data_IF_558425884181
#
_entry.id   IF_558425884181
#
_cell.length_a   1.000
_cell.length_b   1.000
_cell.length_c   1.000
_cell.angle_alpha   90.00
_cell.angle_beta   90.00
_cell.angle_gamma   90.00
#
_symmetry.space_group_name_H-M   'P 1'
#
loop_
_entity.id
_entity.type
_entity.pdbx_description
1 polymer ?
#
# COMPACT_ATOMS: atom_id res chain seq x y z
N UNK A 1 -38.32 -20.19 -26.54
CA UNK A 1 -37.61 -18.88 -26.14
C UNK A 1 -36.22 -19.10 -26.03
N UNK A 2 -35.50 -18.42 -27.13
CA UNK A 2 -33.86 -18.77 -26.72
C UNK A 2 -33.35 -17.85 -26.02
N UNK A 3 -32.46 -19.01 -25.24
CA UNK A 3 -32.43 -18.49 -23.82
C UNK A 3 -30.80 -17.91 -24.50
N UNK A 4 -30.40 -16.55 -24.55
CA UNK A 4 -29.58 -16.16 -24.67
C UNK A 4 -27.75 -16.02 -23.83
N UNK A 5 -27.11 -17.32 -23.84
CA UNK A 5 -26.25 -17.29 -23.12
C UNK A 5 -25.42 -16.07 -23.02
N UNK A 6 -25.33 -15.44 -22.22
CA UNK A 6 -24.35 -14.30 -21.52
C UNK A 6 -23.25 -15.05 -21.66
N UNK A 7 -22.44 -15.07 -22.55
CA UNK A 7 -21.07 -15.39 -22.28
C UNK A 7 -19.95 -14.31 -21.46
N UNK A 8 -19.72 -14.59 -20.43
CA UNK A 8 -18.99 -13.87 -19.44
C UNK A 8 -17.78 -13.92 -20.11
N UNK A 9 -16.91 -12.65 -20.26
CA UNK A 9 -15.67 -12.55 -20.68
C UNK A 9 -14.81 -12.33 -19.26
N UNK A 10 -14.86 -13.39 -19.31
CA UNK A 10 -13.48 -14.40 -17.84
C UNK A 10 -12.01 -13.78 -18.23
N UNK A 11 -12.04 -13.47 -19.46
CA UNK A 11 -10.62 -13.77 -19.71
C UNK A 11 -9.16 -12.75 -19.40
N UNK A 12 -10.05 -11.09 -18.85
CA UNK A 12 -8.81 -9.93 -19.03
C UNK A 12 -8.96 -9.25 -17.44
N UNK A 13 -9.49 -9.18 -16.80
CA UNK A 13 -10.04 -8.73 -15.03
C UNK A 13 -9.54 -9.79 -14.46
N UNK A 14 -9.26 -11.36 -14.35
CA UNK A 14 -8.85 -12.06 -13.33
C UNK A 14 -7.47 -12.15 -13.70
N UNK A 15 -6.88 -11.75 -14.62
CA UNK A 15 -5.10 -11.64 -14.63
C UNK A 15 -4.93 -10.77 -14.23
N UNK A 16 -5.57 -9.00 -14.07
CA UNK A 16 -4.75 -8.24 -13.47
C UNK A 16 -5.16 -8.27 -11.78
N UNK A 17 -6.14 -8.54 -11.84
CA UNK A 17 -6.53 -8.46 -9.88
C UNK A 17 -5.03 -10.07 -9.52
N UNK A 18 -4.76 -10.53 -10.28
CA UNK A 18 -3.61 -11.70 -9.89
C UNK A 18 -2.51 -11.13 -9.76
N UNK A 19 -1.82 -10.32 -10.99
CA UNK A 19 -0.93 -9.95 -10.65
C UNK A 19 -0.99 -8.21 -9.71
N UNK A 20 -2.40 -8.09 -9.33
CA UNK A 20 -1.99 -7.12 -8.20
C UNK A 20 -1.75 -7.68 -7.00
N UNK A 21 -2.49 -9.02 -6.82
CA UNK A 21 -2.01 -9.60 -5.32
C UNK A 21 -1.23 -10.22 -5.34
N UNK A 22 -0.38 -11.45 -6.33
CA UNK A 22 1.12 -11.29 -6.31
C UNK A 22 1.75 -9.87 -5.83
N UNK A 23 2.02 -9.19 -6.29
CA UNK A 23 2.91 -8.01 -6.28
C UNK A 23 2.82 -7.46 -4.79
N UNK A 24 1.24 -7.23 -4.10
CA UNK A 24 0.83 -7.13 -2.80
C UNK A 24 1.27 -8.13 -1.43
N UNK A 25 1.45 -9.24 -1.97
CA UNK A 25 1.87 -10.32 -1.43
C UNK A 25 3.31 -10.72 -1.24
N UNK A 26 4.20 -9.78 -2.50
CA UNK A 26 5.74 -9.92 -1.99
C UNK A 26 5.87 -8.58 -1.51
N UNK A 27 5.59 -7.76 -1.67
CA UNK A 27 5.78 -6.72 -0.81
C UNK A 27 5.16 -7.00 1.18
N UNK A 28 4.57 -7.53 0.92
CA UNK A 28 4.62 -7.83 2.51
C UNK A 28 5.85 -9.28 3.08
N UNK A 29 6.62 -9.29 2.33
CA UNK A 29 8.05 -9.73 2.53
C UNK A 29 8.99 -9.34 3.18
N UNK A 30 9.24 -9.02 4.27
CA UNK A 30 10.43 -7.89 4.51
C UNK A 30 12.14 -7.70 3.29
N UNK A 31 12.40 -9.12 3.05
CA UNK A 31 13.72 -9.23 1.97
C UNK A 31 13.20 -8.57 0.46
N UNK A 32 11.72 -8.75 0.12
CA UNK A 32 11.09 -8.03 -0.83
C UNK A 32 11.02 -6.42 -1.03
N UNK A 33 10.31 -6.42 0.30
CA UNK A 33 9.94 -4.58 0.16
C UNK A 33 11.50 -4.10 0.96
N UNK A 34 12.41 -4.59 1.13
CA UNK A 34 13.80 -4.12 0.78
C UNK A 34 14.23 -3.98 -0.30
N UNK A 35 14.36 -4.36 -1.17
CA UNK A 35 14.58 -5.11 -2.34
C UNK A 35 14.11 -4.02 -3.25
N UNK A 36 12.98 -3.84 -3.26
CA UNK A 36 12.00 -2.90 -3.59
C UNK A 36 12.49 -1.25 -3.62
N UNK A 37 12.83 -1.05 -1.79
CA UNK A 37 12.72 -0.26 -1.14
C UNK A 37 14.40 0.42 -1.61
N UNK A 38 14.91 -0.49 -1.66
CA UNK A 38 16.55 0.00 -2.65
C UNK A 38 16.58 0.26 -3.96
N UNK A 39 15.60 0.18 -4.99
CA UNK A 39 15.93 0.03 -6.13
C UNK A 39 15.27 1.04 -6.41
N UNK A 40 13.88 1.57 -5.46
CA UNK A 40 13.77 2.58 -6.15
C UNK A 40 14.17 4.20 -5.00
N UNK A 41 15.06 3.85 -4.30
CA UNK A 41 15.71 4.79 -3.44
C UNK A 41 17.22 5.22 -3.78
N UNK A 42 17.61 4.07 -4.67
CA UNK A 42 19.18 3.71 -4.77
C UNK A 42 20.03 3.60 -3.45
N UNK A 43 19.80 2.94 -2.66
CA UNK A 43 19.94 2.61 -1.64
C UNK A 43 20.36 1.13 -1.67
N UNK A 44 21.16 0.84 -0.34
CA UNK A 44 21.71 -0.88 -0.07
C UNK A 44 21.97 -1.33 1.19
N UNK A 45 20.65 -1.02 1.48
CA UNK A 45 20.50 -1.97 2.89
C UNK A 45 20.05 -2.95 2.57
N UNK A 46 21.06 -4.16 3.97
CA UNK A 46 21.09 -5.70 3.16
C UNK A 46 20.33 -6.07 4.37
N UNK A 47 19.99 -5.37 5.61
CA UNK A 47 18.93 -6.13 6.94
C UNK A 47 17.41 -6.05 6.76
N UNK A 48 16.60 -7.07 6.34
CA UNK A 48 15.40 -7.34 6.11
C UNK A 48 14.46 -6.57 7.52
N UNK A 49 15.76 -6.81 8.48
CA UNK A 49 14.90 -6.25 10.34
C UNK A 49 14.78 -5.02 9.96
N UNK A 50 15.11 -4.49 9.56
CA UNK A 50 14.75 -2.82 9.18
C UNK A 50 13.72 -2.50 8.83
N UNK A 51 13.02 -3.58 8.36
CA UNK A 51 11.62 -3.34 7.83
C UNK A 51 10.57 -3.84 8.75
N UNK A 52 9.78 -2.67 9.04
CA UNK A 52 8.57 -3.19 9.86
C UNK A 52 7.19 -2.88 8.85
N UNK A 53 7.03 -4.11 8.84
CA UNK A 53 5.54 -4.38 7.78
C UNK A 53 4.58 -3.76 8.55
N UNK A 54 3.26 -2.87 8.34
CA UNK A 54 1.87 -2.14 8.72
C UNK A 54 1.24 -3.05 8.05
N UNK A 55 -0.13 -3.56 8.67
CA UNK A 55 -1.34 -4.03 8.37
C UNK A 55 -2.63 -3.42 8.87
N UNK A 56 -2.76 -3.44 7.59
CA UNK A 56 -4.53 -2.72 8.43
C UNK A 56 -5.48 -3.65 8.74
N UNK A 57 -5.89 -4.26 10.03
CA UNK A 57 -6.75 -4.95 10.40
C UNK A 57 -8.15 -4.33 10.00
N UNK A 58 -8.75 -5.79 9.58
CA UNK A 58 -10.24 -5.93 9.09
C UNK A 58 -10.92 -4.83 10.10
N UNK A 59 -11.62 -4.03 9.89
CA UNK A 59 -12.40 -3.30 11.23
C UNK A 59 -12.33 -1.38 10.70
N UNK A 60 -11.27 -0.54 10.07
CA UNK A 60 -12.16 0.03 9.29
C UNK A 60 -13.28 0.09 8.31
N UNK A 61 -14.20 1.30 8.68
CA UNK A 61 -15.26 1.27 7.84
C UNK A 61 -15.28 1.32 6.48
N UNK A 62 -14.16 1.59 5.97
CA UNK A 62 -13.84 1.92 4.61
C UNK A 62 -13.06 0.89 4.10
N UNK A 63 -13.08 -0.57 3.37
CA UNK A 63 -12.46 -1.35 2.75
C UNK A 63 -11.52 -0.80 1.59
N UNK A 64 -10.88 0.65 1.76
CA UNK A 64 -9.93 1.31 1.47
C UNK A 64 -8.46 0.52 1.74
N UNK A 65 -8.00 0.29 0.96
CA UNK A 65 -5.99 -0.17 2.04
C UNK A 65 -5.68 -0.23 0.17
N UNK A 66 -4.17 0.54 0.78
CA UNK A 66 -3.27 0.15 -0.08
C UNK A 66 -2.56 -1.29 0.08
N UNK A 67 -1.92 -1.94 -1.11
CA UNK A 67 -1.10 -2.86 -1.15
C UNK A 67 -0.03 -3.19 -0.06
N UNK A 68 0.67 -2.41 0.32
CA UNK A 68 1.93 -2.19 1.13
C UNK A 68 2.37 -1.11 1.56
N UNK A 69 2.52 -1.44 3.49
CA UNK A 69 2.53 -0.42 4.15
C UNK A 69 4.02 -0.81 4.98
N UNK A 70 4.89 0.02 4.53
CA UNK A 70 6.40 -0.54 5.99
C UNK A 70 6.73 0.73 6.26
N UNK A 71 7.45 0.30 8.03
CA UNK A 71 8.25 1.57 7.97
C UNK A 71 9.80 0.93 7.68
N UNK A 72 10.36 1.64 7.11
CA UNK A 72 12.53 1.97 6.75
C UNK A 72 13.18 3.13 7.74
N UNK A 73 14.14 3.09 8.53
CA UNK A 73 14.37 4.42 9.32
C UNK A 73 13.11 5.30 9.27
N UNK A 74 13.00 6.07 9.15
CA UNK A 74 12.49 7.72 9.25
C UNK A 74 11.05 7.74 8.81
N UNK A 75 11.23 6.86 7.67
CA UNK A 75 10.40 6.72 6.61
C UNK A 75 8.88 5.44 6.94
N UNK A 76 7.72 6.04 6.50
CA UNK A 76 6.72 5.45 6.43
C UNK A 76 6.31 4.90 4.89
N UNK A 77 6.22 3.90 4.05
CA UNK A 77 6.18 4.07 2.74
C UNK A 77 5.08 3.39 2.49
N UNK A 78 3.96 3.82 1.81
CA UNK A 78 2.79 3.41 0.96
C UNK A 78 3.09 2.92 -0.45
N UNK A 79 2.66 1.91 -0.48
CA UNK A 79 3.13 1.26 -1.89
C UNK A 79 2.19 0.87 -2.57
N UNK A 80 1.28 1.11 -4.16
CA UNK A 80 0.33 0.55 -4.62
C UNK A 80 0.47 0.49 -5.81
N UNK A 81 -0.15 -0.60 -6.44
CA UNK A 81 -0.06 -1.22 -7.91
C UNK A 81 -1.45 -0.89 -8.43
N UNK A 82 -0.95 -0.52 -9.50
CA UNK A 82 -1.95 0.09 -10.53
C UNK A 82 -1.75 -0.77 -11.95
N UNK A 83 -3.13 -1.15 -12.45
CA UNK A 83 -2.82 -1.60 -14.09
C UNK A 83 -4.16 -0.95 -14.72
N UNK A 84 -4.96 0.06 -13.91
CA UNK A 84 -5.54 0.75 -15.29
C UNK A 84 -5.39 2.55 -14.25
N UNK A 85 -5.00 3.31 -14.97
CA UNK A 85 -4.58 4.79 -14.36
C UNK A 85 -5.87 5.52 -13.79
N UNK A 86 -5.82 5.70 -12.73
CA UNK A 86 -7.16 6.30 -11.52
C UNK A 86 -6.40 7.76 -10.91
N UNK A 87 -7.19 8.92 -11.69
CA UNK A 87 -6.75 10.14 -10.70
C UNK A 87 -7.07 10.50 -9.41
N UNK A 88 -7.68 9.12 -8.83
CA UNK A 88 -8.06 9.56 -7.79
C UNK A 88 -6.77 8.79 -6.31
N UNK A 89 -6.00 8.17 -6.82
CA UNK A 89 -4.55 8.01 -5.94
C UNK A 89 -4.15 8.99 -4.92
N UNK A 90 -3.99 10.18 -5.25
CA UNK A 90 -3.47 11.18 -4.46
C UNK A 90 -4.51 11.24 -2.71
N UNK A 91 -5.87 10.78 -3.28
CA UNK A 91 -6.73 10.95 -2.47
C UNK A 91 -6.74 9.91 -1.52
N UNK A 92 -6.46 8.91 -2.25
CA UNK A 92 -6.55 7.23 -1.35
C UNK A 92 -5.20 6.86 -0.50
N UNK A 93 -4.36 7.36 -1.00
CA UNK A 93 -3.09 7.65 -0.16
C UNK A 93 -3.28 8.44 1.22
N UNK A 94 -4.15 9.47 0.88
CA UNK A 94 -4.42 10.41 2.05
C UNK A 94 -5.22 9.95 3.31
N UNK A 95 -6.50 8.78 2.85
CA UNK A 95 -7.42 7.68 3.58
C UNK A 95 -6.17 6.91 3.97
N UNK A 96 -5.52 6.47 3.51
CA UNK A 96 -3.94 5.35 3.71
C UNK A 96 -3.39 5.68 4.92
N UNK A 97 -2.95 6.94 4.80
CA UNK A 97 -2.10 7.59 5.34
C UNK A 97 -2.83 7.99 6.76
N UNK A 98 -3.62 8.54 7.02
CA UNK A 98 -5.07 9.06 8.14
C UNK A 98 -4.79 7.54 8.80
N UNK A 99 -5.28 6.43 8.18
CA UNK A 99 -5.62 5.15 9.17
C UNK A 99 -4.48 4.55 9.29
N UNK A 100 -2.74 4.67 8.93
CA UNK A 100 -1.87 4.37 9.28
C UNK A 100 -1.27 5.36 11.13
N UNK A 101 -1.84 6.74 10.75
CA UNK A 101 -1.72 7.51 11.65
C UNK A 101 -2.28 7.43 12.81
N UNK A 102 -3.52 6.93 12.42
CA UNK A 102 -4.76 6.87 13.74
C UNK A 102 -4.09 5.45 14.77
N UNK A 103 -3.58 4.85 14.12
CA UNK A 103 -2.75 3.16 14.69
C UNK A 103 -1.48 4.00 15.62
N UNK A 104 -0.58 4.94 15.20
CA UNK A 104 0.51 5.26 16.06
C UNK A 104 0.42 6.25 16.33
N UNK A 105 -0.23 6.54 16.88
CA UNK A 105 -0.24 8.13 17.11
C UNK A 105 -1.31 8.23 18.56
N UNK A 106 -1.40 8.45 19.84
CA UNK A 106 -2.07 8.12 20.97
C UNK A 106 -2.97 9.58 20.84
N UNK A 107 -4.60 9.36 21.12
CA UNK A 107 -5.32 10.64 21.01
C UNK A 107 -4.69 11.71 22.18
N UNK A 108 -3.73 11.63 23.61
CA UNK A 108 -3.59 12.10 24.26
C UNK A 108 -2.26 12.72 23.53
N UNK A 109 -1.51 12.18 22.67
CA UNK A 109 -0.28 13.43 22.03
C UNK A 109 -0.61 14.26 20.93
N UNK A 110 -2.17 13.85 19.93
CA UNK A 110 -2.16 15.27 19.54
C UNK A 110 -2.80 16.45 20.25
N UNK A 111 -3.61 16.17 21.69
CA UNK A 111 -4.02 17.13 22.45
C UNK A 111 -2.92 17.48 23.37
N UNK A 112 -1.73 17.29 23.18
CA UNK A 112 -0.96 17.74 24.19
C UNK A 112 0.08 18.97 23.56
N UNK A 113 1.25 19.09 24.75
CA UNK A 113 2.05 20.36 24.22
C UNK A 113 3.16 19.96 23.68
N UNK A 114 3.31 18.80 23.74
CA UNK A 114 4.92 18.78 22.82
C UNK A 114 4.52 17.86 21.22
N UNK A 115 5.64 18.76 20.72
CA UNK A 115 5.33 18.28 18.93
C UNK A 115 5.20 16.45 18.82
N UNK A 116 4.21 16.55 18.12
CA UNK A 116 4.01 15.02 17.83
C UNK A 116 5.13 14.71 16.43
N UNK A 117 6.05 13.46 16.31
CA UNK A 117 6.89 13.34 15.41
C UNK A 117 6.16 12.17 14.70
N UNK A 118 6.22 12.32 13.26
CA UNK A 118 5.68 11.33 12.21
C UNK A 118 6.65 11.11 11.24
N UNK A 119 6.57 9.65 10.84
CA UNK A 119 7.43 9.00 10.01
C UNK A 119 7.25 9.83 8.44
N UNK A 120 8.28 10.19 7.81
CA UNK A 120 8.29 10.56 6.59
C UNK A 120 7.28 10.17 5.75
N UNK A 121 6.04 10.62 5.13
CA UNK A 121 5.01 9.27 4.13
C UNK A 121 6.04 9.33 2.78
N UNK A 122 6.08 8.65 2.22
CA UNK A 122 6.49 7.82 0.55
C UNK A 122 5.74 7.23 0.32
N UNK A 123 4.82 8.13 -1.09
CA UNK A 123 4.06 7.38 -1.74
C UNK A 123 4.52 6.42 -3.39
N UNK A 124 3.91 5.52 -3.97
CA UNK A 124 4.57 4.75 -4.85
C UNK A 124 3.46 4.42 -5.47
N UNK A 125 3.34 4.19 -6.82
CA UNK A 125 2.55 3.88 -7.34
C UNK A 125 3.12 2.90 -8.74
N UNK A 126 3.02 2.03 -8.73
CA UNK A 126 3.79 0.90 -9.26
C UNK A 126 2.72 0.86 -10.80
N UNK A 127 2.69 1.57 -11.84
CA UNK A 127 2.01 1.34 -13.30
C UNK A 127 2.49 0.51 -14.21
N UNK A 128 1.43 -0.39 -14.63
CA UNK A 128 1.79 -1.59 -15.48
C UNK A 128 0.80 -1.79 -16.53
N UNK A 129 -0.28 -0.71 -16.56
CA UNK A 129 -1.22 -0.60 -17.53
C UNK A 129 -0.74 -0.07 -18.76
N UNK A 130 -1.59 -0.19 -20.09
CA UNK A 130 -1.35 0.55 -21.48
C UNK A 130 -1.84 1.80 -21.82
#
# INVERSE_FOLDING_TARGET
MAQKDKKRNYGSNGNREYKSDVISMMLQIPEYALDVYNAMNNSAYTDPDMIQIMRLENGISLSVRNDASFFISNYLNLYEHQSTYSPNAPLRFLIYLTSLLKKTIGKRDLYGRKRVQIATPHFAVFYNGT
#
